data_IF_937341880510
#
_entry.id   IF_937341880510
#
_cell.length_a   1.000
_cell.length_b   1.000
_cell.length_c   1.000
_cell.angle_alpha   90.00
_cell.angle_beta   90.00
_cell.angle_gamma   90.00
#
_symmetry.space_group_name_H-M   'P 1'
#
loop_
_entity.id
_entity.type
_entity.pdbx_description
1 polymer ?
#
# COMPACT_ATOMS: atom_id res chain seq x y z
N UNK A 1 20.69 -35.68 -8.17
CA UNK A 1 19.96 -34.98 -9.73
C UNK A 1 18.72 -34.61 -8.47
N UNK A 2 17.47 -35.09 -8.21
CA UNK A 2 16.64 -34.90 -7.92
C UNK A 2 16.35 -33.31 -6.92
N UNK A 3 17.01 -32.84 -6.36
CA UNK A 3 17.48 -31.84 -5.70
C UNK A 3 17.61 -30.54 -6.49
N UNK A 4 18.74 -30.56 -7.63
CA UNK A 4 18.76 -29.62 -8.12
C UNK A 4 18.18 -29.09 -9.22
N UNK A 5 16.91 -30.20 -9.83
CA UNK A 5 16.17 -29.90 -10.54
C UNK A 5 14.77 -29.29 -10.05
N UNK A 6 14.68 -29.81 -8.85
CA UNK A 6 13.57 -29.02 -7.82
C UNK A 6 13.83 -28.24 -7.87
N UNK A 7 15.13 -27.09 -7.35
CA UNK A 7 15.07 -25.91 -7.43
C UNK A 7 15.05 -25.23 -8.74
N UNK A 8 15.38 -25.60 -9.78
CA UNK A 8 15.51 -24.84 -11.23
C UNK A 8 13.79 -25.02 -11.15
N UNK A 9 13.24 -25.87 -11.27
CA UNK A 9 11.60 -25.87 -11.64
C UNK A 9 11.13 -24.92 -10.53
N UNK A 10 11.58 -24.72 -9.43
CA UNK A 10 10.81 -23.59 -8.72
C UNK A 10 11.38 -22.44 -8.66
N UNK A 11 12.71 -21.86 -9.14
CA UNK A 11 12.89 -21.00 -10.02
C UNK A 11 12.10 -20.48 -11.04
N UNK A 12 12.09 -21.32 -12.03
CA UNK A 12 11.59 -21.14 -13.28
C UNK A 12 9.96 -20.88 -13.28
N UNK A 13 9.16 -21.35 -12.23
CA UNK A 13 7.93 -20.83 -11.75
C UNK A 13 8.05 -19.91 -11.02
N UNK A 14 8.77 -18.52 -10.13
CA UNK A 14 9.07 -17.67 -9.76
C UNK A 14 8.99 -17.24 -10.62
N UNK A 15 10.14 -17.03 -11.69
CA UNK A 15 10.12 -16.01 -12.65
C UNK A 15 8.93 -16.35 -13.63
N UNK A 16 7.93 -17.04 -14.37
CA UNK A 16 7.20 -17.24 -14.56
C UNK A 16 5.93 -16.42 -14.25
N UNK A 17 5.63 -16.22 -12.76
CA UNK A 17 4.46 -15.71 -12.50
C UNK A 17 4.88 -14.23 -12.62
N UNK A 18 6.42 -13.93 -12.05
CA UNK A 18 6.93 -12.66 -12.24
C UNK A 18 6.04 -12.26 -13.57
N UNK A 19 6.71 -12.68 -14.76
CA UNK A 19 6.52 -12.66 -15.99
C UNK A 19 5.17 -11.77 -16.52
N UNK A 20 4.17 -13.00 -16.20
CA UNK A 20 2.78 -13.03 -16.48
C UNK A 20 2.08 -11.32 -15.31
N UNK A 21 2.56 -11.24 -14.60
CA UNK A 21 2.30 -9.99 -13.32
C UNK A 21 2.79 -9.19 -13.93
N UNK A 22 3.81 -8.96 -14.69
CA UNK A 22 4.59 -7.86 -15.35
C UNK A 22 3.64 -7.43 -16.47
N UNK A 23 3.73 -8.44 -17.39
CA UNK A 23 2.84 -8.52 -18.49
C UNK A 23 1.22 -7.62 -18.14
N UNK A 24 0.98 -8.16 -16.69
CA UNK A 24 -0.62 -7.79 -16.74
C UNK A 24 -0.62 -6.20 -15.81
N UNK A 25 0.62 -5.95 -15.55
CA UNK A 25 0.74 -4.57 -14.33
C UNK A 25 1.20 -3.88 -16.27
N UNK A 26 2.18 -3.71 -17.20
CA UNK A 26 2.47 -3.13 -18.32
C UNK A 26 0.93 -3.05 -18.98
N UNK A 27 0.06 -4.01 -19.36
CA UNK A 27 -1.17 -3.66 -19.94
C UNK A 27 -2.20 -3.12 -18.88
N UNK A 28 -2.15 -2.98 -17.97
CA UNK A 28 -3.07 -1.99 -17.04
C UNK A 28 -2.30 -0.65 -17.17
N UNK A 29 -0.88 -0.42 -17.07
CA UNK A 29 -0.29 0.93 -16.98
C UNK A 29 -0.98 1.32 -18.55
N UNK A 30 -0.31 1.04 -19.34
CA UNK A 30 -0.33 1.52 -20.76
C UNK A 30 -1.84 1.23 -21.27
N UNK A 31 -2.11 0.68 -20.97
CA UNK A 31 -4.03 1.09 -21.97
C UNK A 31 -4.73 1.52 -20.80
N UNK A 32 -4.77 1.67 -19.25
CA UNK A 32 -5.74 2.34 -18.84
C UNK A 32 -5.48 3.50 -18.13
N UNK A 33 -3.82 3.57 -17.57
CA UNK A 33 -3.04 4.92 -16.76
C UNK A 33 -3.01 6.07 -17.81
N UNK A 34 -1.86 5.29 -18.51
CA UNK A 34 -1.67 6.62 -20.00
C UNK A 34 -2.37 6.73 -20.96
N UNK A 35 -3.18 6.33 -21.48
CA UNK A 35 -3.99 6.68 -22.60
C UNK A 35 -5.43 7.41 -21.76
N UNK A 36 -5.83 7.36 -20.46
CA UNK A 36 -6.71 8.03 -19.72
C UNK A 36 -6.39 9.65 -19.27
N UNK A 37 -4.80 8.93 -18.76
CA UNK A 37 -3.83 10.52 -17.97
C UNK A 37 -3.71 11.55 -19.52
N UNK A 38 -3.49 10.66 -21.05
CA UNK A 38 -3.24 11.47 -22.08
C UNK A 38 -4.04 12.14 -22.78
N UNK A 39 -5.34 11.74 -22.45
CA UNK A 39 -6.85 12.11 -22.93
C UNK A 39 -6.58 13.55 -22.66
N UNK A 40 -6.07 14.03 -21.13
CA UNK A 40 -6.73 14.84 -19.81
C UNK A 40 -5.49 16.05 -20.24
N UNK A 41 -5.96 17.23 -19.98
CA UNK A 41 -5.05 18.65 -20.06
C UNK A 41 -4.45 18.57 -18.79
N UNK A 42 -3.39 17.75 -18.56
CA UNK A 42 -2.74 17.46 -17.29
C UNK A 42 -1.46 17.74 -17.04
N UNK A 43 -1.28 18.53 -16.24
CA UNK A 43 0.53 19.13 -15.96
C UNK A 43 0.95 19.15 -15.16
N UNK A 44 2.06 19.72 -14.73
CA UNK A 44 2.94 20.10 -13.34
C UNK A 44 1.85 20.67 -12.44
N UNK A 45 1.46 22.11 -13.18
CA UNK A 45 0.27 22.40 -11.77
C UNK A 45 -1.13 21.48 -11.72
N UNK A 46 -1.25 20.79 -12.21
CA UNK A 46 -2.30 19.44 -11.68
C UNK A 46 -1.98 18.82 -10.12
N UNK A 47 -0.49 19.26 -9.81
CA UNK A 47 -0.18 18.84 -8.41
C UNK A 47 0.14 19.87 -7.31
N UNK A 48 -0.20 20.79 -8.13
CA UNK A 48 0.11 21.98 -6.99
C UNK A 48 -0.50 22.19 -5.50
N UNK A 49 -0.48 22.64 -4.49
CA UNK A 49 -0.53 22.75 -3.21
C UNK A 49 -2.21 23.32 -3.19
N UNK A 50 -2.82 24.10 -3.57
CA UNK A 50 -4.12 23.79 -3.56
C UNK A 50 -4.87 22.14 -4.06
N UNK A 51 -4.77 21.68 -5.25
CA UNK A 51 -5.37 20.51 -5.48
C UNK A 51 -4.97 19.29 -4.58
N UNK A 52 -3.87 20.00 -3.17
CA UNK A 52 -3.52 18.71 -2.00
C UNK A 52 -4.89 18.27 -0.95
N UNK A 53 -5.77 19.20 -1.15
CA UNK A 53 -6.96 19.13 -0.23
C UNK A 53 -7.47 17.37 0.21
N UNK A 54 -7.01 17.96 1.47
CA UNK A 54 -7.74 16.42 2.39
C UNK A 54 -9.37 16.09 2.00
N UNK A 55 -10.02 16.82 1.99
CA UNK A 55 -11.86 17.33 1.82
C UNK A 55 -11.89 17.62 0.49
N UNK A 56 -11.83 16.79 -0.86
CA UNK A 56 -12.37 17.32 -1.67
C UNK A 56 -14.24 17.28 -2.09
N UNK A 57 -15.01 18.27 -1.87
CA UNK A 57 -16.31 18.55 -2.60
C UNK A 57 -15.93 19.51 -3.10
N UNK A 58 -17.54 20.37 -3.97
CA UNK A 58 -17.50 21.25 -4.79
C UNK A 58 -17.61 22.64 -3.57
N UNK A 59 -17.64 22.25 -2.33
CA UNK A 59 -18.11 23.44 -1.37
C UNK A 59 -16.68 23.55 -0.78
N UNK A 60 -15.76 22.33 -0.82
CA UNK A 60 -14.51 22.83 0.59
C UNK A 60 -13.06 23.30 -0.91
N UNK A 61 -13.43 23.32 -2.33
CA UNK A 61 -12.24 22.46 -2.88
C UNK A 61 -12.93 22.95 -4.23
N UNK A 62 -13.45 24.02 -4.73
CA UNK A 62 -14.11 24.59 -6.27
C UNK A 62 -13.42 24.79 -7.23
N UNK A 63 -11.90 25.15 -7.06
CA UNK A 63 -10.74 24.85 -8.02
C UNK A 63 -10.29 23.33 -8.58
N UNK A 64 -10.92 22.44 -7.44
CA UNK A 64 -11.12 21.12 -8.59
C UNK A 64 -11.68 21.02 -9.48
N UNK A 65 -11.38 20.99 -10.43
CA UNK A 65 -12.05 20.36 -12.41
C UNK A 65 -11.30 18.79 -12.03
N UNK A 66 -13.05 18.25 -13.30
CA UNK A 66 -13.09 16.92 -13.79
C UNK A 66 -11.65 16.32 -14.10
N UNK A 67 -10.73 16.78 -14.45
CA UNK A 67 -9.24 16.11 -14.50
C UNK A 67 -8.57 15.63 -13.30
N UNK A 68 -8.93 16.69 -12.16
CA UNK A 68 -8.21 16.42 -11.03
C UNK A 68 -8.73 15.66 -10.44
N UNK A 69 -9.69 15.11 -10.07
CA UNK A 69 -10.84 14.40 -9.59
C UNK A 69 -10.37 12.68 -10.29
N UNK A 70 -10.46 12.90 -11.45
CA UNK A 70 -9.44 11.48 -12.39
C UNK A 70 -8.21 11.25 -11.87
N UNK A 71 -7.61 12.27 -11.77
CA UNK A 71 -5.69 12.02 -11.50
C UNK A 71 -5.81 11.62 -10.07
N UNK A 72 -7.00 12.04 -8.92
CA UNK A 72 -6.72 11.91 -7.52
C UNK A 72 -7.17 10.06 -7.72
N UNK A 73 -8.66 9.63 -8.80
CA UNK A 73 -8.85 8.73 -7.94
C UNK A 73 -7.37 7.72 -9.18
N UNK A 74 -6.68 7.97 -9.60
CA UNK A 74 -5.91 6.96 -10.58
C UNK A 74 -4.89 6.66 -8.98
N UNK A 75 -4.03 8.28 -8.66
CA UNK A 75 -3.18 8.18 -7.68
C UNK A 75 -3.35 6.87 -6.49
N UNK A 76 -4.72 7.38 -5.98
CA UNK A 76 -5.38 6.93 -5.30
C UNK A 76 -5.22 5.06 -5.12
N UNK A 77 -5.50 4.82 -6.64
CA UNK A 77 -5.34 3.48 -6.95
C UNK A 77 -3.82 2.77 -7.16
N UNK A 78 -3.16 3.90 -7.53
CA UNK A 78 -2.06 3.18 -8.39
C UNK A 78 -0.86 3.32 -7.81
N UNK A 79 -0.62 3.78 -6.24
CA UNK A 79 0.33 3.70 -5.54
C UNK A 79 0.27 2.43 -4.74
N UNK A 80 -0.77 1.77 -4.62
CA UNK A 80 -1.69 0.00 -3.99
C UNK A 80 -1.00 -0.67 -4.98
N UNK A 81 -1.25 -0.19 -6.37
CA UNK A 81 -0.64 -1.20 -7.29
C UNK A 81 0.65 -1.82 -7.25
N UNK A 82 1.05 -0.89 -7.67
CA UNK A 82 2.76 -0.76 -8.00
C UNK A 82 3.45 -0.80 -6.55
N UNK A 83 2.98 -0.72 -5.67
CA UNK A 83 3.61 -1.68 -4.31
C UNK A 83 3.16 -2.89 -4.24
N UNK A 84 1.70 -3.59 -4.61
CA UNK A 84 1.81 -4.83 -4.11
C UNK A 84 2.71 -5.66 -5.97
N UNK A 85 2.54 -5.05 -6.85
CA UNK A 85 2.74 -5.41 -8.02
C UNK A 85 4.92 -5.45 -7.79
N UNK A 86 5.62 -4.60 -7.20
CA UNK A 86 6.97 -4.34 -7.11
C UNK A 86 7.09 -5.73 -6.29
N UNK A 87 6.52 -5.33 -5.21
CA UNK A 87 7.14 -6.00 -3.65
C UNK A 87 7.16 -7.29 -4.13
N UNK A 88 5.77 -7.78 -4.86
CA UNK A 88 5.29 -9.42 -5.10
C UNK A 88 6.49 -9.90 -6.22
N UNK A 89 6.74 -9.10 -7.13
CA UNK A 89 8.07 -8.89 -8.13
C UNK A 89 9.38 -9.27 -7.75
N UNK A 90 10.06 -8.35 -6.28
CA UNK A 90 10.77 -8.45 -6.05
C UNK A 90 11.29 -9.46 -5.21
N UNK A 91 9.96 -10.21 -4.27
CA UNK A 91 9.65 -11.03 -3.93
C UNK A 91 9.87 -12.67 -4.43
N UNK A 92 9.59 -12.57 -5.89
CA UNK A 92 9.68 -13.97 -6.78
C UNK A 92 11.07 -14.33 -7.04
N UNK A 93 11.89 -12.60 -7.77
CA UNK A 93 12.98 -12.33 -7.97
C UNK A 93 14.00 -13.05 -7.07
N UNK A 94 13.90 -12.34 -5.91
CA UNK A 94 14.59 -12.63 -4.29
C UNK A 94 14.46 -14.42 -4.09
N UNK A 95 13.43 -14.62 -4.33
CA UNK A 95 13.24 -16.16 -3.82
C UNK A 95 13.83 -17.41 -5.33
N UNK A 96 14.09 -16.84 -6.20
CA UNK A 96 14.89 -17.43 -7.59
C UNK A 96 15.75 -17.27 -7.53
N UNK A 97 16.87 -16.55 -7.19
CA UNK A 97 17.87 -16.03 -6.93
C UNK A 97 18.48 -17.13 -5.74
N UNK A 98 17.83 -16.98 -4.33
CA UNK A 98 18.38 -17.85 -3.09
C UNK A 98 18.25 -19.01 -3.57
N UNK A 99 17.12 -19.75 -3.81
CA UNK A 99 16.65 -21.17 -3.94
C UNK A 99 17.89 -21.45 -5.29
N UNK A 100 17.72 -21.06 -6.41
CA UNK A 100 18.17 -21.97 -7.85
C UNK A 100 19.26 -20.74 -7.81
N UNK A 101 19.66 -20.55 -8.35
CA UNK A 101 21.58 -19.62 -8.41
C UNK A 101 22.30 -19.85 -7.36
N UNK A 102 22.02 -19.31 -6.47
CA UNK A 102 22.60 -19.05 -5.26
C UNK A 102 22.49 -21.05 -4.42
N UNK A 103 21.67 -21.27 -4.48
CA UNK A 103 21.58 -22.27 -3.75
C UNK A 103 22.05 -22.15 -1.98
N UNK A 104 21.72 -21.13 -1.51
CA UNK A 104 21.49 -20.48 -0.25
C UNK A 104 20.56 -21.04 0.94
N UNK A 105 19.36 -20.99 0.24
CA UNK A 105 18.17 -21.51 1.03
C UNK A 105 17.17 -22.83 0.43
N UNK A 106 16.43 -23.14 0.95
CA UNK A 106 15.33 -24.56 0.76
C UNK A 106 14.30 -24.02 0.25
N UNK A 107 13.48 -24.28 -1.18
CA UNK A 107 12.27 -23.58 -1.52
C UNK A 107 11.43 -24.03 -0.64
N UNK A 108 11.60 -24.71 0.32
CA UNK A 108 10.33 -24.79 1.63
C UNK A 108 10.30 -23.42 2.12
N UNK A 109 11.53 -22.95 2.76
CA UNK A 109 11.65 -21.45 3.18
C UNK A 109 10.82 -20.35 2.65
N UNK A 110 10.85 -20.16 1.43
CA UNK A 110 10.17 -19.35 0.51
C UNK A 110 8.60 -20.07 0.15
N UNK A 111 7.86 -21.24 0.52
CA UNK A 111 6.40 -21.42 0.74
C UNK A 111 5.81 -21.06 1.94
N UNK A 112 6.54 -20.11 2.52
CA UNK A 112 5.37 -19.39 3.57
C UNK A 112 4.54 -18.43 2.99
N UNK A 113 3.18 -17.58 3.57
CA UNK A 113 2.27 -17.37 3.37
C UNK A 113 2.64 -15.54 2.57
N UNK A 114 1.67 -16.06 1.95
CA UNK A 114 1.95 -14.63 0.39
C UNK A 114 2.26 -13.39 1.00
N UNK A 115 3.17 -12.58 0.20
CA UNK A 115 3.75 -11.04 1.01
C UNK A 115 2.03 -10.07 1.58
N UNK A 116 1.53 -10.32 0.67
CA UNK A 116 0.40 -9.34 0.65
C UNK A 116 -1.18 -10.35 1.39
N UNK A 117 -1.95 -10.11 2.12
CA UNK A 117 -3.12 -10.77 2.23
C UNK A 117 -4.05 -10.79 1.42
N UNK A 118 -5.50 -11.03 1.38
CA UNK A 118 -6.79 -11.12 0.13
C UNK A 118 -6.58 -9.45 0.61
N UNK A 119 -7.33 -8.98 -0.70
CA UNK A 119 -7.52 -7.87 -1.02
C UNK A 119 -9.39 -7.51 -0.47
N UNK A 120 -10.26 -8.81 -0.32
CA UNK A 120 -11.44 -8.80 0.12
C UNK A 120 -11.63 -9.02 1.73
N UNK A 121 -10.45 -8.75 2.25
CA UNK A 121 -10.34 -8.87 4.12
C UNK A 121 -10.28 -6.99 4.35
N UNK A 122 -9.68 -6.27 2.80
CA UNK A 122 -9.36 -4.78 3.37
C UNK A 122 -10.48 -3.55 3.23
N UNK A 123 -11.46 -4.44 4.35
CA UNK A 123 -13.00 -3.53 4.25
C UNK A 123 -12.62 -2.25 5.56
N UNK A 124 -11.71 -2.54 6.33
CA UNK A 124 -11.43 -1.47 7.31
C UNK A 124 -10.00 -0.42 7.45
N UNK A 125 -9.40 0.29 7.33
CA UNK A 125 -7.78 0.68 7.36
C UNK A 125 -6.84 -0.29 8.63
N UNK A 126 -7.75 -0.83 9.40
CA UNK A 126 -6.87 -1.32 10.46
C UNK A 126 -6.62 -2.31 9.92
N UNK A 127 -7.51 -3.23 8.70
CA UNK A 127 -7.47 -4.66 8.21
C UNK A 127 -7.10 -4.45 6.75
N UNK A 128 -7.05 -3.57 6.84
CA UNK A 128 -6.22 -2.59 5.19
C UNK A 128 -4.44 -3.20 5.30
N UNK A 129 -4.16 -2.29 6.91
CA UNK A 129 -2.49 -2.86 7.19
C UNK A 129 -2.34 -3.57 7.82
N UNK A 130 -3.37 -4.14 8.43
CA UNK A 130 -2.97 -5.13 9.50
C UNK A 130 -3.37 -6.79 8.78
N UNK A 131 -3.73 -6.88 7.50
CA UNK A 131 -4.73 -8.01 7.63
C UNK A 131 -3.89 -8.34 5.74
N UNK A 132 -4.26 -7.44 4.72
CA UNK A 132 -3.76 -7.25 3.48
C UNK A 132 -2.33 -6.55 3.16
N UNK A 133 -1.92 -5.49 3.40
CA UNK A 133 -1.07 -4.71 3.35
C UNK A 133 0.42 -5.77 3.59
N UNK A 134 1.71 -5.29 2.84
CA UNK A 134 2.49 -6.53 3.19
C UNK A 134 3.16 -6.45 4.76
N UNK A 135 3.94 -7.87 4.89
CA UNK A 135 4.52 -7.66 6.22
C UNK A 135 6.11 -7.26 6.44
N UNK A 136 6.67 -7.32 5.34
CA UNK A 136 8.00 -6.85 5.29
C UNK A 136 8.50 -6.14 6.86
N UNK A 137 8.09 -5.38 6.74
CA UNK A 137 8.27 -4.11 8.06
C UNK A 137 8.07 -4.96 9.63
N UNK A 138 7.25 -6.26 9.27
CA UNK A 138 6.71 -6.34 10.70
C UNK A 138 7.94 -6.69 11.63
N UNK A 139 8.62 -7.67 11.21
CA UNK A 139 10.09 -8.07 12.00
C UNK A 139 11.06 -7.15 12.36
N UNK A 140 11.92 -6.63 11.58
CA UNK A 140 12.77 -5.21 11.54
C UNK A 140 12.02 -4.34 12.37
N UNK A 141 10.35 -3.75 12.06
CA UNK A 141 10.04 -2.60 13.12
C UNK A 141 10.29 -3.24 14.52
N UNK A 142 9.30 -4.67 14.65
CA UNK A 142 9.00 -5.23 16.19
C UNK A 142 10.55 -5.30 17.20
N UNK A 143 12.15 -5.37 16.29
CA UNK A 143 12.70 -5.90 16.73
C UNK A 143 13.43 -4.15 17.42
N UNK A 144 12.80 -2.89 16.93
CA UNK A 144 13.02 -1.60 17.37
C UNK A 144 11.70 -0.50 18.09
N UNK A 145 10.96 -2.07 18.37
CA UNK A 145 9.49 -1.33 19.28
C UNK A 145 9.47 -1.46 20.45
N UNK A 146 10.12 0.02 21.71
CA UNK A 146 10.07 -0.73 22.54
C UNK A 146 8.65 -1.55 23.64
N UNK A 147 8.44 -1.76 24.46
CA UNK A 147 7.27 -2.40 25.47
C UNK A 147 6.46 -1.25 26.04
N UNK A 148 5.31 -0.81 24.47
CA UNK A 148 4.10 0.17 24.51
C UNK A 148 3.19 -0.50 24.35
N UNK A 149 1.98 0.20 24.92
CA UNK A 149 0.70 -0.08 24.93
C UNK A 149 0.16 -0.34 23.52
N UNK A 150 -1.35 -1.19 23.01
CA UNK A 150 -0.81 -1.42 21.71
C UNK A 150 -1.39 -0.31 20.87
N UNK A 151 -1.76 0.79 21.16
CA UNK A 151 -1.92 1.83 20.81
C UNK A 151 -0.55 2.60 20.21
N UNK A 152 -0.34 2.82 21.21
CA UNK A 152 1.16 3.97 21.21
C UNK A 152 2.37 2.90 20.19
N UNK A 153 2.03 1.21 20.47
CA UNK A 153 3.21 0.64 19.74
C UNK A 153 2.62 0.23 18.07
N UNK A 154 1.60 0.38 17.86
CA UNK A 154 0.75 0.68 16.57
C UNK A 154 1.25 2.00 15.93
N UNK A 155 1.28 3.12 16.81
CA UNK A 155 1.59 4.67 15.95
C UNK A 155 3.58 4.89 16.14
N UNK A 156 4.01 4.27 17.02
CA UNK A 156 5.47 4.26 16.46
C UNK A 156 5.86 3.01 15.46
N UNK A 157 4.82 1.70 15.01
CA UNK A 157 4.78 1.63 13.71
C UNK A 157 4.81 2.31 12.45
N UNK A 158 3.69 3.37 12.60
CA UNK A 158 3.25 4.02 11.29
C UNK A 158 4.38 5.50 11.74
N UNK A 159 5.06 5.72 12.17
CA UNK A 159 6.13 6.48 12.52
C UNK A 159 7.27 6.04 12.20
N UNK A 160 7.85 4.91 12.48
CA UNK A 160 8.99 4.37 11.82
C UNK A 160 9.07 4.33 10.21
N UNK A 161 7.84 4.04 9.66
CA UNK A 161 7.29 3.95 8.16
C UNK A 161 7.42 5.63 7.78
N UNK A 162 6.71 6.14 8.27
CA UNK A 162 7.11 7.56 7.62
C UNK A 162 8.45 8.03 7.50
N UNK A 163 9.36 7.67 9.33
CA UNK A 163 10.87 8.11 8.68
C UNK A 163 11.29 7.16 7.65
N UNK A 164 11.26 6.07 7.18
CA UNK A 164 11.85 5.34 6.41
C UNK A 164 11.45 5.92 5.32
N UNK A 165 10.05 6.19 4.74
CA UNK A 165 9.79 6.92 3.52
C UNK A 165 10.42 7.93 3.17
N UNK A 166 10.09 9.22 4.40
CA UNK A 166 10.98 10.05 4.56
C UNK A 166 12.38 10.33 4.20
N UNK A 167 13.27 9.49 4.61
CA UNK A 167 14.41 8.75 4.07
C UNK A 167 14.64 8.74 2.94
N UNK A 168 13.78 7.01 2.33
CA UNK A 168 14.11 7.01 0.50
C UNK A 168 13.81 8.21 -0.15
N UNK A 169 12.75 9.15 -0.04
CA UNK A 169 12.27 10.41 -0.68
C UNK A 169 13.64 11.53 -0.60
N UNK A 170 14.69 11.53 0.50
CA UNK A 170 15.58 12.17 0.49
C UNK A 170 16.70 11.69 -0.12
N UNK A 171 16.81 10.38 -0.21
CA UNK A 171 18.51 9.88 -0.84
C UNK A 171 17.73 10.00 -2.20
N UNK A 172 16.32 9.04 -2.85
CA UNK A 172 16.70 9.75 -4.10
C UNK A 172 15.88 10.83 -4.67
N UNK A 173 15.07 12.17 -3.94
CA UNK A 173 14.92 13.36 -4.61
C UNK A 173 15.36 14.37 -4.25
N UNK A 174 16.39 14.00 -3.44
CA UNK A 174 16.85 15.40 -2.42
C UNK A 174 16.10 15.95 -1.48
N UNK A 175 14.71 15.98 -1.13
CA UNK A 175 13.51 16.02 -0.28
C UNK A 175 12.97 15.41 0.20
N UNK A 176 12.95 15.44 1.52
CA UNK A 176 12.49 14.49 2.12
C UNK A 176 10.58 14.57 2.56
N UNK A 177 10.51 15.71 2.13
CA UNK A 177 8.91 15.88 2.10
C UNK A 177 8.28 14.88 3.63
N UNK A 178 9.19 14.98 4.78
CA UNK A 178 9.15 14.41 6.22
C UNK A 178 7.50 14.69 6.97
N UNK A 179 7.13 16.22 6.30
CA UNK A 179 5.60 16.54 7.01
C UNK A 179 4.69 15.81 5.83
N UNK A 180 4.69 15.59 4.77
CA UNK A 180 3.71 15.01 4.07
C UNK A 180 3.33 13.63 4.64
N UNK A 181 4.60 12.97 4.60
CA UNK A 181 4.99 11.60 5.01
C UNK A 181 4.26 11.05 6.46
N UNK A 182 4.25 12.24 7.48
CA UNK A 182 4.18 12.88 8.86
C UNK A 182 2.95 12.41 9.02
N UNK A 183 2.23 13.33 8.61
CA UNK A 183 0.94 13.29 8.42
C UNK A 183 0.02 12.37 7.94
N UNK A 184 0.15 11.88 6.71
CA UNK A 184 -0.22 10.43 6.19
C UNK A 184 -0.47 9.29 7.03
N UNK A 185 0.72 8.97 7.53
CA UNK A 185 0.90 8.04 8.65
C UNK A 185 0.32 8.13 9.98
N UNK A 186 0.38 9.31 10.64
CA UNK A 186 -0.79 9.91 11.80
C UNK A 186 -1.76 9.61 11.49
N UNK A 187 -2.50 10.38 10.26
CA UNK A 187 -4.01 9.92 9.44
C UNK A 187 -4.54 8.82 9.80
N UNK A 188 -3.79 7.90 8.89
CA UNK A 188 -4.04 6.56 9.18
C UNK A 188 -4.21 5.63 10.15
N UNK A 189 -3.12 5.89 11.36
CA UNK A 189 -2.97 5.32 13.13
C UNK A 189 -4.29 6.18 13.60
N UNK A 190 -4.40 7.16 13.52
CA UNK A 190 -5.59 7.84 14.10
C UNK A 190 -6.87 7.21 13.25
N UNK A 191 -7.53 7.16 12.55
CA UNK A 191 -8.33 6.37 11.68
C UNK A 191 -8.56 4.60 12.23
N UNK A 192 -7.31 3.99 12.59
CA UNK A 192 -7.14 2.63 12.59
C UNK A 192 -7.37 2.57 14.24
N UNK A 193 -7.02 3.75 14.75
CA UNK A 193 -7.32 3.71 16.29
C UNK A 193 -9.18 3.73 16.66
N UNK A 194 -9.58 5.07 15.63
CA UNK A 194 -11.14 4.94 15.72
C UNK A 194 -11.91 4.05 15.58
N UNK A 195 -11.47 3.27 14.26
CA UNK A 195 -11.77 1.70 14.28
C UNK A 195 -11.86 0.50 14.95
N UNK A 196 -10.77 0.67 16.02
CA UNK A 196 -10.46 0.03 17.12
C UNK A 196 -11.14 -0.02 18.10
N UNK A 197 -11.42 1.39 18.81
CA UNK A 197 -12.34 1.80 19.72
C UNK A 197 -13.61 1.46 19.65
N UNK A 198 -14.33 2.47 18.27
CA UNK A 198 -15.72 2.04 17.46
C UNK A 198 -15.99 0.56 17.35
N UNK A 199 -15.08 -0.53 17.51
CA UNK A 199 -15.19 -2.09 17.77
C UNK A 199 -16.00 -2.45 15.62
N UNK A 200 -15.30 -1.38 14.81
CA UNK A 200 -16.05 -1.55 13.26
C UNK A 200 -15.29 -2.59 12.25
N UNK A 201 -14.24 -3.10 12.80
CA UNK A 201 -13.25 -4.35 12.73
C UNK A 201 -13.73 -5.46 12.77
N UNK A 202 -14.90 -5.66 13.92
CA UNK A 202 -15.36 -7.21 14.69
C UNK A 202 -13.85 -7.83 14.77
N UNK A 203 -13.35 -7.03 15.39
CA UNK A 203 -12.18 -6.97 16.82
C UNK A 203 -13.00 -7.83 18.00
N UNK A 204 -12.11 -9.01 18.65
CA UNK A 204 -12.20 -9.38 19.60
C UNK A 204 -11.93 -8.80 20.95
N UNK A 205 -13.26 -7.97 21.38
CA UNK A 205 -13.69 -7.93 23.06
C UNK A 205 -13.28 -8.84 23.53
N UNK A 206 -12.81 -8.87 24.65
CA UNK A 206 -13.17 -10.01 25.30
C UNK A 206 -14.61 -10.44 26.25
N UNK A 207 -14.90 -11.59 25.54
CA UNK A 207 -16.48 -11.82 26.16
C UNK A 207 -17.78 -11.65 25.35
N UNK A 208 -17.01 -11.16 24.06
CA UNK A 208 -17.84 -10.90 22.84
C UNK A 208 -17.82 -12.31 21.91
N UNK A 209 -19.03 -13.90 21.88
CA UNK A 209 -18.90 -14.72 21.40
C UNK A 209 -18.74 -14.17 19.75
N UNK A 210 -18.35 -15.23 19.20
CA UNK A 210 -17.45 -15.39 17.06
C UNK A 210 -18.98 -14.88 16.68
N UNK A 211 -18.24 -13.18 16.33
CA UNK A 211 -19.70 -12.67 15.25
C UNK A 211 -19.54 -13.77 14.15
N UNK A 212 -20.80 -13.37 13.63
CA UNK A 212 -21.10 -13.87 12.03
C UNK A 212 -19.65 -13.06 11.07
N UNK A 213 -19.65 -13.63 9.97
CA UNK A 213 -18.61 -13.56 9.22
C UNK A 213 -19.14 -12.19 8.72
N UNK A 214 -18.63 -10.90 8.71
CA UNK A 214 -19.31 -9.63 7.84
C UNK A 214 -19.63 -10.45 6.28
N UNK A 215 -20.99 -9.40 6.05
CA UNK A 215 -21.40 -9.78 4.93
C UNK A 215 -20.86 -9.23 3.46
N UNK A 216 -21.22 -9.93 2.50
CA UNK A 216 -20.44 -9.60 1.14
C UNK A 216 -20.75 -7.62 0.89
N UNK A 217 -22.11 -7.26 1.58
CA UNK A 217 -22.26 -5.59 1.37
C UNK A 217 -21.65 -5.02 2.11
N UNK A 218 -21.12 -5.59 3.74
CA UNK A 218 -20.28 -4.89 4.33
C UNK A 218 -18.88 -4.64 3.90
N UNK A 219 -18.44 -6.00 2.85
CA UNK A 219 -16.85 -6.02 2.75
C UNK A 219 -16.83 -4.66 1.31
N UNK A 220 -17.97 -4.86 0.45
CA UNK A 220 -17.85 -3.83 -0.30
C UNK A 220 -18.16 -2.75 -0.38
N UNK A 221 -19.06 -1.84 1.20
CA UNK A 221 -18.99 -1.07 1.18
C UNK A 221 -17.74 -0.13 1.96
N UNK A 222 -17.08 -1.47 2.95
CA UNK A 222 -15.93 -0.85 3.78
C UNK A 222 -14.09 -0.54 2.24
N UNK A 223 -14.64 -1.48 1.41
CA UNK A 223 -13.73 -1.02 0.38
C UNK A 223 -14.03 -0.06 -0.10
N UNK A 224 -14.92 0.30 -0.55
CA UNK A 224 -15.17 1.50 -1.08
C UNK A 224 -14.83 3.26 -0.19
N UNK A 225 -15.47 2.84 1.35
CA UNK A 225 -14.81 3.46 2.64
C UNK A 225 -13.31 3.61 2.56
N UNK A 226 -12.64 2.65 2.54
CA UNK A 226 -10.88 2.58 2.54
C UNK A 226 -10.58 3.00 1.33
N UNK A 227 -11.04 3.09 0.13
CA UNK A 227 -10.48 3.42 -1.32
C UNK A 227 -11.00 5.42 -1.07
N UNK A 228 -11.97 5.54 -0.71
CA UNK A 228 -12.10 6.81 -0.84
C UNK A 228 -11.49 7.76 0.46
N UNK A 229 -10.99 7.18 1.62
CA UNK A 229 -9.82 7.61 2.66
C UNK A 229 -8.66 7.66 2.01
N UNK A 230 -8.62 7.36 0.56
CA UNK A 230 -6.74 7.28 0.09
C UNK A 230 -7.13 8.45 -0.87
N UNK A 231 -8.27 8.15 -1.51
CA UNK A 231 -8.81 9.32 -2.57
C UNK A 231 -8.48 10.50 -1.76
N UNK A 232 -8.82 11.16 -0.65
CA UNK A 232 -8.86 11.98 0.05
C UNK A 232 -7.64 12.23 0.38
N UNK A 233 -6.67 11.42 0.74
CA UNK A 233 -4.94 11.43 1.40
C UNK A 233 -3.87 11.52 0.78
N UNK A 234 -4.09 10.76 -0.11
CA UNK A 234 -2.77 10.38 -1.13
C UNK A 234 -2.54 11.20 -1.81
N UNK A 235 -3.21 12.36 -2.56
CA UNK A 235 -2.81 13.56 -2.72
C UNK A 235 -1.81 14.31 -1.96
N UNK A 236 -2.26 14.67 -0.43
CA UNK A 236 -1.81 15.66 0.07
C UNK A 236 -0.42 15.03 0.09
N UNK A 237 -0.24 13.46 0.27
CA UNK A 237 0.89 12.90 0.75
C UNK A 237 1.64 12.89 -0.43
N UNK A 238 1.21 12.81 -1.99
CA UNK A 238 2.20 12.20 -3.28
C UNK A 238 2.35 13.44 -4.22
N UNK A 239 1.62 14.38 -4.41
CA UNK A 239 1.48 15.52 -5.06
C UNK A 239 2.95 16.25 -5.04
N UNK A 240 3.35 16.70 -3.13
CA UNK A 240 4.38 17.29 -3.08
C UNK A 240 5.66 16.79 -3.64
N UNK A 241 5.64 15.27 -3.47
CA UNK A 241 6.72 14.79 -4.14
C UNK A 241 7.05 15.14 -5.58
N UNK A 242 5.79 15.36 -7.03
CA UNK A 242 5.85 15.73 -7.90
C UNK A 242 6.17 16.69 -8.14
N UNK A 243 5.33 17.77 -7.76
CA UNK A 243 5.41 19.54 -7.86
C UNK A 243 6.44 19.89 -7.48
N UNK A 244 7.02 19.34 -6.37
CA UNK A 244 7.83 20.76 -6.21
C UNK A 244 9.33 19.85 -6.67
N UNK A 245 9.48 19.09 -7.57
CA UNK A 245 10.37 18.82 -8.33
C UNK A 245 11.07 19.32 -9.87
N UNK A 246 9.64 20.00 -10.09
CA UNK A 246 9.39 20.93 -11.47
C UNK A 246 10.10 22.17 -11.04
#
# INVERSE_FOLDING_TARGET
>A
MLGCQRRISFGLGRISRTLVFWFVDWSIFEILLVRTLRSLPLGVHSFAPDKRTVLPSPWTSPELAYPDYVLRAITSTHWIWIAYCGLTTMHHLSAALFVSVLNWESPSNWAGPPLFGSIWDAYTLRRFWGVFWHRLHVVTFSAYTPPLSKALRALWVFLLSAAGHALVNWVMYRRAHAASEFWFFVLNWALCLCEHVLGVDGGRMPGRLASKPPSTARRIAGLFFVWLFFFCTVPAWQYPGVYDRS
#
